data_IF_880052263896
#
_entry.id   IF_880052263896
#
_cell.length_a   1.000
_cell.length_b   1.000
_cell.length_c   1.000
_cell.angle_alpha   90.00
_cell.angle_beta   90.00
_cell.angle_gamma   90.00
#
_symmetry.space_group_name_H-M   'P 1'
#
loop_
_entity.id
_entity.type
_entity.pdbx_description
1 polymer ?
#
# COMPACT_ATOMS: atom_id res chain seq x y z
N UNK A 1 -7.94 4.08 62.90
CA UNK A 1 -7.39 5.74 62.43
C UNK A 1 -8.02 6.10 61.04
N UNK A 2 -9.12 7.27 61.27
CA UNK A 2 -9.13 8.18 60.03
C UNK A 2 -7.94 8.91 59.76
N UNK A 3 -7.97 9.63 58.75
CA UNK A 3 -9.36 10.18 57.74
C UNK A 3 -8.83 10.09 55.94
N UNK A 4 -9.86 9.91 55.45
CA UNK A 4 -11.48 10.71 55.15
C UNK A 4 -11.35 11.95 54.82
N UNK A 5 -11.96 12.27 53.38
CA UNK A 5 -11.87 13.61 52.92
C UNK A 5 -12.85 13.19 51.66
N UNK A 6 -14.02 14.21 51.60
CA UNK A 6 -14.90 13.96 50.53
C UNK A 6 -14.32 14.33 49.29
N UNK A 7 -14.81 13.74 47.77
CA UNK A 7 -15.85 14.46 47.20
C UNK A 7 -15.81 15.91 47.04
N UNK A 8 -15.89 15.86 45.20
CA UNK A 8 -16.69 17.16 44.64
C UNK A 8 -17.47 17.13 43.42
N UNK A 9 -18.33 17.22 43.34
CA UNK A 9 -19.20 16.89 41.96
C UNK A 9 -19.89 17.93 41.25
N UNK A 10 -19.57 18.27 40.10
CA UNK A 10 -20.17 18.72 39.02
C UNK A 10 -19.63 20.00 38.27
N UNK A 11 -19.73 19.79 36.93
CA UNK A 11 -20.43 21.20 36.06
C UNK A 11 -21.08 20.39 35.08
N UNK A 12 -22.23 21.11 35.05
CA UNK A 12 -23.65 21.02 33.89
C UNK A 12 -22.72 22.29 32.60
N UNK A 13 -23.16 21.94 31.71
CA UNK A 13 -22.86 23.18 30.67
C UNK A 13 -23.96 23.73 29.91
N UNK A 14 -25.02 23.85 30.06
CA UNK A 14 -26.69 23.95 29.28
C UNK A 14 -26.11 24.70 27.85
N UNK A 15 -26.60 24.42 26.76
CA UNK A 15 -26.80 24.98 25.27
C UNK A 15 -27.98 26.42 25.26
N UNK A 16 -27.14 27.09 24.83
CA UNK A 16 -27.98 28.00 24.65
C UNK A 16 -27.26 29.32 23.74
N UNK A 17 -27.85 29.12 22.47
CA UNK A 17 -27.66 30.88 21.50
C UNK A 17 -26.48 31.19 21.52
N UNK A 18 -26.21 31.61 20.10
CA UNK A 18 -25.35 32.05 19.46
C UNK A 18 -24.60 33.31 19.36
N UNK A 19 -23.67 33.07 18.75
CA UNK A 19 -22.44 34.01 18.58
C UNK A 19 -21.37 32.93 17.86
N UNK A 20 -20.86 33.43 16.66
CA UNK A 20 -19.75 33.27 15.74
C UNK A 20 -18.45 33.34 16.35
N UNK A 21 -17.33 33.05 16.54
CA UNK A 21 -15.82 33.68 17.24
C UNK A 21 -15.28 34.08 16.05
N UNK A 22 -15.19 35.58 16.55
CA UNK A 22 -13.99 36.54 15.73
C UNK A 22 -12.60 36.28 16.21
N UNK A 23 -11.85 35.93 15.10
CA UNK A 23 -10.80 35.60 15.19
C UNK A 23 -9.58 36.92 15.48
N UNK A 24 -8.55 37.09 16.63
CA UNK A 24 -7.94 37.88 16.69
C UNK A 24 -7.11 37.69 16.78
N UNK A 25 -5.32 38.64 15.80
CA UNK A 25 -4.58 37.90 15.42
C UNK A 25 -3.47 38.28 17.44
N UNK A 26 -2.65 37.29 17.46
CA UNK A 26 -1.45 37.76 18.30
C UNK A 26 -0.83 38.44 17.50
N UNK A 27 0.31 39.28 18.45
CA UNK A 27 1.22 40.08 17.90
C UNK A 27 2.65 39.60 17.32
N UNK A 28 3.15 40.25 16.21
CA UNK A 28 4.55 39.43 15.82
C UNK A 28 5.74 39.92 16.72
N UNK A 29 6.59 39.05 17.43
CA UNK A 29 7.78 39.08 17.94
C UNK A 29 8.85 39.38 16.75
N UNK A 30 9.52 40.71 16.94
CA UNK A 30 10.49 41.02 16.10
C UNK A 30 12.06 40.91 16.87
N UNK A 31 13.37 40.97 16.08
CA UNK A 31 14.46 40.22 16.78
C UNK A 31 15.42 41.34 17.45
N UNK A 32 15.97 41.07 18.74
CA UNK A 32 16.92 41.73 19.24
C UNK A 32 18.50 41.17 19.03
N UNK A 33 19.19 42.69 18.53
CA UNK A 33 20.70 42.37 18.15
C UNK A 33 21.62 43.39 18.57
N UNK A 34 22.56 42.90 20.26
CA UNK A 34 23.59 43.96 20.28
C UNK A 34 24.44 42.62 21.47
N UNK A 35 25.35 42.98 21.18
CA UNK A 35 27.42 43.48 20.96
C UNK A 35 28.06 42.74 20.64
N UNK A 36 29.13 42.54 19.98
CA UNK A 36 30.29 41.87 19.98
C UNK A 36 30.96 42.93 21.27
N UNK A 37 32.14 42.09 21.24
CA UNK A 37 33.29 42.78 21.31
C UNK A 37 34.60 42.35 20.37
N UNK A 38 35.72 42.57 19.76
CA UNK A 38 36.46 41.85 18.51
C UNK A 38 37.85 41.48 19.87
N UNK A 39 39.02 41.16 19.33
CA UNK A 39 39.61 40.75 18.22
C UNK A 39 40.77 39.79 18.19
N UNK A 40 40.94 39.06 17.34
CA UNK A 40 42.74 38.44 17.47
C UNK A 40 43.11 37.64 16.23
N UNK A 41 43.69 38.37 14.94
CA UNK A 41 44.08 37.52 14.23
C UNK A 41 45.51 36.72 14.79
N UNK A 42 46.19 35.80 14.59
CA UNK A 42 46.91 36.01 13.40
C UNK A 42 46.94 34.04 13.16
N UNK A 43 47.36 33.57 11.33
CA UNK A 43 47.77 32.27 11.23
C UNK A 43 49.28 32.22 11.90
N UNK A 44 49.70 31.14 12.02
CA UNK A 44 50.17 30.23 10.71
C UNK A 44 51.00 28.49 11.00
N UNK A 45 50.96 27.67 9.91
CA UNK A 45 52.01 26.73 9.71
C UNK A 45 52.83 25.98 10.39
N UNK A 46 52.18 24.55 9.96
CA UNK A 46 53.28 23.43 10.98
C UNK A 46 54.58 22.95 11.41
N UNK A 47 54.96 21.62 11.51
CA UNK A 47 56.04 21.23 11.65
C UNK A 47 56.66 21.20 13.55
N UNK A 48 57.05 20.43 14.17
CA UNK A 48 57.33 19.71 14.22
C UNK A 48 57.54 18.50 15.79
N UNK A 49 57.82 17.83 15.96
CA UNK A 49 58.42 16.92 16.91
C UNK A 49 58.46 15.70 17.49
N UNK A 50 59.38 14.99 17.12
CA UNK A 50 59.86 13.62 17.09
C UNK A 50 60.62 12.50 18.22
N UNK A 51 60.76 11.44 18.62
CA UNK A 51 61.50 10.85 18.95
C UNK A 51 61.09 9.74 19.43
N UNK A 52 61.36 8.13 19.23
CA UNK A 52 62.31 6.87 19.51
C UNK A 52 60.73 5.92 20.43
N UNK A 53 61.22 5.00 20.32
CA UNK A 53 61.69 3.53 20.11
C UNK A 53 61.41 2.61 19.24
N UNK A 54 61.84 1.85 18.23
CA UNK A 54 62.56 0.65 18.19
C UNK A 54 61.97 -0.87 18.30
N UNK A 55 61.29 -1.26 18.53
CA UNK A 55 62.10 -2.70 17.92
C UNK A 55 60.73 -3.40 16.61
N UNK A 56 61.31 -3.85 15.64
CA UNK A 56 61.67 -5.07 14.55
C UNK A 56 60.88 -6.52 15.06
N UNK A 57 60.54 -7.28 14.04
CA UNK A 57 61.21 -7.94 12.44
C UNK A 57 60.23 -8.69 12.10
N UNK A 58 60.08 -8.96 10.59
CA UNK A 58 60.68 -8.55 9.36
C UNK A 58 60.09 -9.06 7.87
N UNK A 59 60.26 -8.54 6.81
CA UNK A 59 59.75 -9.30 6.01
C UNK A 59 58.88 -9.47 5.30
N UNK A 60 58.28 -9.02 3.93
CA UNK A 60 58.72 -8.55 2.52
C UNK A 60 58.61 -8.84 1.64
N UNK A 61 57.74 -8.65 0.76
CA UNK A 61 58.37 -8.35 -0.69
C UNK A 61 57.42 -7.60 -1.76
N UNK A 62 58.08 -6.38 -1.54
CA UNK A 62 58.37 -5.70 -3.19
C UNK A 62 56.88 -5.27 -4.26
N UNK A 63 56.26 -4.29 -4.72
CA UNK A 63 56.18 -3.75 -5.65
C UNK A 63 55.45 -4.18 -7.04
N UNK A 64 54.83 -3.01 -7.57
CA UNK A 64 53.96 -3.13 -9.24
C UNK A 64 53.71 -2.12 -9.28
N UNK A 65 54.05 -0.64 -9.93
CA UNK A 65 53.58 0.04 -10.01
C UNK A 65 53.40 0.40 -11.51
N UNK A 66 52.19 0.21 -12.12
CA UNK A 66 51.81 1.66 -13.53
C UNK A 66 50.64 1.20 -14.09
N UNK A 67 50.15 3.04 -14.12
CA UNK A 67 49.03 3.53 -14.94
C UNK A 67 47.99 3.15 -15.41
N UNK A 68 46.68 4.33 -14.90
CA UNK A 68 45.58 4.66 -15.63
C UNK A 68 45.72 4.99 -17.25
N UNK A 69 44.93 4.22 -17.46
CA UNK A 69 44.54 4.56 -19.02
C UNK A 69 43.01 4.29 -18.84
N UNK A 70 42.07 5.67 -19.23
CA UNK A 70 40.14 5.44 -19.79
C UNK A 70 40.43 5.24 -21.22
N UNK A 71 39.48 4.31 -21.12
CA UNK A 71 38.54 4.45 -22.94
C UNK A 71 37.57 5.10 -22.60
N UNK A 72 36.93 6.03 -23.52
CA UNK A 72 35.45 5.97 -23.92
C UNK A 72 35.41 4.98 -25.16
N UNK A 73 34.15 4.67 -25.74
CA UNK A 73 33.96 4.27 -27.18
C UNK A 73 32.29 3.87 -27.07
N UNK A 74 31.93 4.47 -28.12
CA UNK A 74 30.04 4.26 -28.54
C UNK A 74 30.91 3.45 -30.16
N UNK A 75 29.46 2.50 -30.22
CA UNK A 75 29.52 2.36 -31.81
C UNK A 75 29.17 1.44 -32.27
N UNK A 76 28.71 0.53 -31.97
CA UNK A 76 27.59 -0.04 -33.34
C UNK A 76 28.20 -1.74 -33.83
N UNK A 77 26.67 -2.18 -34.44
CA UNK A 77 26.62 -3.37 -35.20
C UNK A 77 27.86 -4.54 -35.34
N UNK A 78 26.83 -5.93 -35.33
CA UNK A 78 27.70 -6.89 -35.93
C UNK A 78 28.09 -8.20 -35.02
N UNK A 79 27.08 -8.81 -34.50
CA UNK A 79 27.08 -10.69 -34.28
C UNK A 79 26.47 -11.44 -34.96
N UNK A 80 27.23 -12.05 -35.94
CA UNK A 80 26.61 -13.11 -36.88
C UNK A 80 26.44 -14.44 -35.61
N UNK A 81 25.11 -15.05 -35.75
CA UNK A 81 25.22 -16.48 -34.94
C UNK A 81 25.07 -17.63 -35.91
N UNK A 82 26.40 -18.50 -35.31
CA UNK A 82 26.51 -19.24 -36.10
C UNK A 82 26.02 -20.27 -35.46
N UNK A 83 25.49 -21.49 -35.96
CA UNK A 83 24.40 -22.63 -35.46
C UNK A 83 25.71 -23.96 -36.14
N UNK A 84 25.93 -24.93 -34.83
CA UNK A 84 25.86 -26.03 -34.75
C UNK A 84 25.14 -26.58 -33.17
N UNK A 85 24.86 -27.69 -33.23
CA UNK A 85 24.50 -28.43 -34.50
C UNK A 85 23.91 -29.70 -33.84
N UNK A 86 23.30 -30.88 -34.63
CA UNK A 86 22.79 -32.41 -34.17
C UNK A 86 21.15 -32.15 -33.12
N UNK A 87 20.46 -32.85 -34.26
CA UNK A 87 19.18 -33.79 -33.89
C UNK A 87 19.37 -35.02 -34.57
N UNK A 88 19.34 -36.00 -33.78
CA UNK A 88 18.91 -37.14 -35.23
C UNK A 88 17.56 -37.84 -35.02
N UNK A 89 17.20 -38.15 -36.22
CA UNK A 89 16.16 -38.93 -36.44
C UNK A 89 15.76 -39.97 -36.37
N UNK A 90 14.44 -40.61 -36.46
CA UNK A 90 14.10 -41.24 -36.72
C UNK A 90 12.21 -41.04 -36.99
N UNK A 91 11.41 -41.12 -38.11
CA UNK A 91 10.76 -42.81 -38.70
C UNK A 91 9.95 -42.94 -38.61
N UNK A 92 8.71 -42.76 -39.51
CA UNK A 92 8.03 -42.92 -40.25
C UNK A 92 7.07 -42.02 -40.54
N UNK A 93 6.10 -41.75 -41.23
CA UNK A 93 6.38 -41.56 -42.81
C UNK A 93 4.98 -40.72 -43.55
N UNK A 94 4.89 -40.95 -44.67
CA UNK A 94 4.27 -39.79 -45.92
C UNK A 94 2.68 -40.21 -46.67
N UNK A 95 2.08 -39.15 -46.98
CA UNK A 95 0.70 -39.61 -46.93
C UNK A 95 0.46 -38.26 -47.60
N UNK A 96 0.60 -37.82 -49.10
CA UNK A 96 0.07 -36.37 -49.98
C UNK A 96 -0.82 -36.20 -50.11
N UNK A 97 -1.25 -35.16 -49.84
CA UNK A 97 -2.32 -34.60 -51.45
C UNK A 97 -2.04 -33.06 -50.91
N UNK A 98 -1.57 -32.89 -52.50
CA UNK A 98 -1.11 -31.42 -52.56
C UNK A 98 -2.33 -30.65 -53.22
N UNK A 99 -3.03 -29.75 -53.01
CA UNK A 99 -3.78 -28.50 -53.65
C UNK A 99 -2.98 -26.99 -54.00
N UNK A 100 -2.46 -26.37 -55.01
CA UNK A 100 -1.82 -25.29 -54.99
C UNK A 100 -3.12 -24.08 -55.14
N UNK A 101 -3.48 -23.21 -54.86
CA UNK A 101 -3.43 -21.83 -55.78
C UNK A 101 -2.78 -20.67 -55.13
N UNK A 102 -2.61 -19.85 -55.29
CA UNK A 102 -1.51 -18.80 -55.21
C UNK A 102 -2.68 -17.53 -54.74
N UNK A 103 -2.92 -16.87 -53.57
CA UNK A 103 -2.42 -15.18 -53.90
C UNK A 103 -2.24 -14.73 -52.38
N UNK A 104 -0.92 -14.41 -52.02
CA UNK A 104 -1.30 -13.18 -51.38
C UNK A 104 -0.54 -13.46 -49.59
N UNK A 105 0.52 -13.42 -48.87
CA UNK A 105 0.95 -12.70 -47.42
C UNK A 105 0.77 -14.09 -46.95
N UNK A 106 1.59 -14.52 -46.13
CA UNK A 106 1.63 -15.29 -44.72
C UNK A 106 1.15 -16.37 -44.42
N UNK A 107 2.08 -17.70 -44.50
CA UNK A 107 1.30 -19.12 -44.59
C UNK A 107 1.82 -19.46 -43.18
N UNK A 108 0.62 -19.31 -42.11
CA UNK A 108 0.42 -20.16 -40.84
C UNK A 108 0.67 -21.71 -40.81
N UNK A 109 1.50 -22.43 -40.71
CA UNK A 109 1.35 -24.16 -40.21
C UNK A 109 0.27 -24.43 -38.86
N UNK A 110 -0.67 -24.54 -39.23
CA UNK A 110 -1.27 -24.78 -38.20
C UNK A 110 -1.29 -26.33 -37.76
N UNK A 111 -0.56 -26.81 -36.55
CA UNK A 111 -0.92 -27.96 -35.89
C UNK A 111 -2.05 -28.27 -35.00
N UNK A 112 -3.24 -29.19 -35.46
CA UNK A 112 -4.27 -29.05 -34.53
C UNK A 112 -3.98 -30.24 -33.20
N UNK A 113 -3.78 -29.72 -32.33
CA UNK A 113 -4.40 -29.99 -30.98
C UNK A 113 -5.69 -29.85 -30.74
N UNK A 114 -6.73 -30.84 -30.07
CA UNK A 114 -7.76 -30.42 -29.59
C UNK A 114 -8.17 -29.54 -28.15
N UNK A 115 -9.20 -29.21 -28.35
CA UNK A 115 -9.63 -28.71 -27.25
C UNK A 115 -9.62 -27.14 -27.71
N UNK A 116 -10.75 -26.20 -27.51
CA UNK A 116 -11.16 -24.61 -28.00
C UNK A 116 -11.03 -23.76 -26.94
N UNK A 117 -9.96 -22.89 -27.82
CA UNK A 117 -9.50 -21.59 -27.16
C UNK A 117 -8.78 -20.58 -27.90
N UNK A 118 -9.29 -20.54 -28.90
CA UNK A 118 -8.50 -19.53 -30.31
C UNK A 118 -8.03 -17.90 -29.10
N UNK A 119 -7.05 -17.70 -28.49
CA UNK A 119 -6.02 -16.75 -28.57
C UNK A 119 -5.21 -16.09 -29.51
N UNK A 120 -6.08 -14.76 -30.41
CA UNK A 120 -4.99 -14.33 -31.61
C UNK A 120 -4.04 -13.71 -30.48
N UNK A 121 -2.61 -14.00 -30.80
CA UNK A 121 -1.56 -13.66 -30.28
C UNK A 121 -0.99 -12.45 -31.64
N UNK A 122 -1.37 -11.02 -31.85
CA UNK A 122 -0.47 -10.20 -32.43
C UNK A 122 0.58 -10.31 -32.03
N UNK A 123 1.45 -10.15 -32.16
CA UNK A 123 3.06 -10.24 -32.16
C UNK A 123 3.47 -8.70 -32.44
N UNK A 124 2.55 -7.83 -32.23
CA UNK A 124 3.76 -6.44 -32.60
C UNK A 124 4.61 -5.79 -30.95
N UNK A 125 5.84 -6.43 -31.80
CA UNK A 125 7.01 -6.18 -30.98
C UNK A 125 6.70 -4.12 -30.14
N UNK A 126 6.35 -4.10 -28.94
CA UNK A 126 6.74 -3.33 -28.31
C UNK A 126 7.16 -3.43 -26.86
N UNK A 127 8.19 -3.03 -26.13
CA UNK A 127 8.30 -3.23 -24.98
C UNK A 127 7.47 -2.76 -23.95
N UNK A 128 6.51 -2.85 -23.53
CA UNK A 128 5.16 -2.79 -22.87
C UNK A 128 5.59 -3.12 -21.47
N UNK A 129 6.11 -2.38 -20.60
CA UNK A 129 6.68 -2.53 -19.24
C UNK A 129 5.07 -3.14 -18.60
N UNK A 130 4.65 -3.88 -17.55
CA UNK A 130 3.91 -4.60 -17.01
C UNK A 130 3.64 -3.69 -16.46
N UNK A 131 2.35 -2.97 -16.16
CA UNK A 131 1.91 -2.19 -15.06
C UNK A 131 2.25 -2.59 -13.26
N UNK A 132 2.77 -1.68 -12.73
CA UNK A 132 3.67 -1.77 -11.28
C UNK A 132 2.45 -2.55 -10.60
N UNK A 133 0.74 -2.35 -10.07
CA UNK A 133 -0.33 -3.43 -9.85
C UNK A 133 -1.32 -3.67 -10.99
N UNK A 134 -1.53 -5.12 -11.22
CA UNK A 134 -2.74 -5.61 -12.16
C UNK A 134 -3.51 -5.85 -11.21
N UNK A 135 -4.97 -5.38 -11.82
CA UNK A 135 -6.13 -6.20 -10.50
C UNK A 135 -6.02 -7.53 -10.69
N UNK A 136 -6.46 -8.01 -9.52
CA UNK A 136 -7.10 -9.75 -9.31
C UNK A 136 -7.60 -9.92 -10.49
N UNK A 137 -7.28 -10.82 -11.29
CA UNK A 137 -8.47 -11.18 -12.46
C UNK A 137 -9.75 -11.59 -11.95
N UNK A 138 -10.78 -10.58 -12.20
CA UNK A 138 -12.53 -10.78 -12.05
C UNK A 138 -12.30 -11.27 -13.72
N UNK A 139 -13.41 -12.47 -13.95
CA UNK A 139 -14.19 -13.04 -14.74
C UNK A 139 -14.76 -11.47 -15.68
N UNK A 140 -14.86 -10.94 -16.79
CA UNK A 140 -15.91 -9.51 -17.26
C UNK A 140 -16.70 -9.65 -17.04
N UNK A 141 -17.65 -9.87 -15.54
CA UNK A 141 -19.30 -9.37 -15.30
C UNK A 141 -18.87 -7.93 -15.70
N UNK A 142 -20.35 -7.34 -16.30
CA UNK A 142 -20.41 -6.07 -17.16
C UNK A 142 -20.32 -4.81 -15.68
N UNK A 143 -19.08 -4.58 -15.40
CA UNK A 143 -19.10 -3.06 -14.64
C UNK A 143 -19.98 -2.02 -15.42
N UNK A 144 -20.94 -1.49 -14.73
CA UNK A 144 -21.33 -0.66 -15.23
C UNK A 144 -20.47 0.68 -15.89
N UNK A 145 -21.26 0.76 -17.50
CA UNK A 145 -20.71 1.38 -18.05
C UNK A 145 -20.55 3.11 -17.65
N UNK A 146 -19.43 3.43 -17.73
CA UNK A 146 -19.31 4.59 -17.31
C UNK A 146 -19.58 5.31 -18.80
N UNK A 147 -20.81 6.23 -18.41
CA UNK A 147 -21.61 7.15 -19.54
C UNK A 147 -20.52 8.03 -20.35
N UNK A 148 -20.07 8.05 -20.99
CA UNK A 148 -19.14 8.70 -22.18
C UNK A 148 -19.61 9.85 -22.31
N UNK A 149 -20.59 10.47 -21.68
CA UNK A 149 -20.52 12.33 -21.64
C UNK A 149 -21.31 12.54 -20.78
N UNK A 150 -20.16 13.17 -19.43
CA UNK A 150 -20.64 13.84 -18.38
C UNK A 150 -21.69 14.72 -18.70
N UNK A 151 -23.00 14.85 -18.39
CA UNK A 151 -24.20 15.19 -18.64
C UNK A 151 -24.26 15.29 -17.13
N UNK A 152 -24.25 16.95 -16.55
CA UNK A 152 -24.59 17.32 -15.32
C UNK A 152 -26.10 17.18 -14.82
N UNK A 153 -26.82 16.81 -14.67
CA UNK A 153 -28.25 16.46 -14.16
C UNK A 153 -28.96 15.58 -13.16
N UNK A 154 -28.53 16.22 -12.06
CA UNK A 154 -29.86 15.90 -10.81
C UNK A 154 -29.60 14.17 -10.21
N UNK A 155 -28.37 13.42 -10.91
CA UNK A 155 -28.07 12.14 -10.38
C UNK A 155 -27.00 12.31 -9.06
N UNK A 156 -27.77 11.89 -7.89
CA UNK A 156 -26.31 11.21 -6.85
C UNK A 156 -25.17 10.52 -6.84
N UNK A 157 -24.60 10.54 -6.98
CA UNK A 157 -22.86 10.13 -6.63
C UNK A 157 -23.05 8.55 -6.82
N UNK A 158 -22.71 7.48 -7.40
CA UNK A 158 -22.55 5.81 -7.58
C UNK A 158 -22.16 5.89 -6.49
N UNK A 159 -22.06 4.77 -5.48
CA UNK A 159 -21.67 4.11 -4.57
C UNK A 159 -20.75 3.09 -4.49
N UNK A 160 -19.32 3.41 -4.60
CA UNK A 160 -18.66 2.25 -4.61
C UNK A 160 -18.60 1.20 -3.22
N UNK A 161 -19.47 0.40 -4.22
CA UNK A 161 -19.46 -1.11 -2.95
C UNK A 161 -18.14 -1.63 -2.97
N UNK A 162 -17.53 -1.46 -2.12
CA UNK A 162 -16.15 -2.15 -1.33
C UNK A 162 -16.36 -3.44 -0.99
N UNK A 163 -17.87 -3.99 -0.21
CA UNK A 163 -18.13 -4.79 0.44
C UNK A 163 -18.05 -6.27 -1.17
N UNK A 164 -18.72 -5.63 -1.93
CA UNK A 164 -19.28 -6.62 -3.24
C UNK A 164 -17.84 -6.54 -3.89
N UNK A 165 -16.87 -5.81 -3.94
CA UNK A 165 -15.76 -6.00 -4.36
C UNK A 165 -14.51 -6.96 -3.69
N UNK A 166 -15.10 -6.66 -2.28
CA UNK A 166 -13.80 -7.42 -1.58
C UNK A 166 -14.23 -9.06 -1.35
N UNK A 167 -15.60 -9.16 -1.61
CA UNK A 167 -16.54 -10.58 -1.72
C UNK A 167 -15.76 -11.10 -3.01
N UNK A 168 -15.76 -10.58 -4.24
CA UNK A 168 -15.47 -11.18 -5.51
C UNK A 168 -13.90 -11.79 -4.81
N UNK A 169 -13.29 -10.94 -4.67
CA UNK A 169 -11.93 -11.14 -3.81
C UNK A 169 -11.15 -12.20 -3.16
N UNK A 170 -12.50 -12.57 -2.34
CA UNK A 170 -12.19 -13.45 -1.41
C UNK A 170 -12.59 -14.37 -1.93
N UNK A 171 -13.51 -14.63 -2.91
CA UNK A 171 -13.79 -16.08 -3.28
C UNK A 171 -12.78 -16.20 -4.49
N UNK A 172 -11.74 -15.32 -5.13
CA UNK A 172 -10.83 -16.04 -5.63
C UNK A 172 -9.85 -16.84 -5.03
N UNK A 173 -9.40 -15.34 -4.22
CA UNK A 173 -8.63 -16.02 -2.78
C UNK A 173 -8.59 -17.17 -2.53
N UNK A 174 -10.04 -18.04 -2.15
CA UNK A 174 -10.57 -19.20 -1.39
C UNK A 174 -10.03 -20.30 -2.72
N UNK A 175 -10.32 -19.83 -3.75
CA UNK A 175 -10.24 -21.12 -4.99
C UNK A 175 -7.95 -21.54 -5.13
N UNK A 176 -7.46 -19.84 -4.58
CA UNK A 176 -6.48 -20.47 -4.60
C UNK A 176 -5.42 -20.88 -3.46
N UNK A 177 -6.21 -20.73 -2.11
CA UNK A 177 -5.43 -21.29 -1.07
C UNK A 177 -6.14 -22.82 -1.00
N UNK A 178 -7.11 -23.42 -1.67
CA UNK A 178 -7.44 -24.45 -2.16
C UNK A 178 -6.54 -25.45 -2.80
N UNK A 179 -6.14 -25.00 -3.74
CA UNK A 179 -5.56 -25.01 -4.92
C UNK A 179 -3.85 -24.97 -4.30
N UNK A 180 -3.48 -24.14 -3.29
CA UNK A 180 -2.25 -23.99 -2.60
C UNK A 180 -2.33 -25.27 -1.64
N UNK A 181 -3.45 -25.88 -0.83
CA UNK A 181 -3.34 -27.20 0.09
C UNK A 181 -3.39 -28.13 -1.20
N UNK A 182 -3.93 -28.31 -2.02
CA UNK A 182 -3.75 -29.72 -2.87
C UNK A 182 -2.17 -30.07 -3.72
N UNK A 183 -1.49 -28.56 -3.56
CA UNK A 183 -0.21 -28.67 -4.69
C UNK A 183 0.78 -29.38 -3.54
N UNK A 184 0.83 -28.16 -2.21
CA UNK A 184 1.64 -28.50 -0.99
C UNK A 184 1.46 -28.93 -0.04
N UNK A 185 -0.02 -29.41 0.09
CA UNK A 185 -0.62 -29.82 1.49
C UNK A 185 -0.65 -28.90 2.89
N UNK A 186 -0.79 -28.11 2.46
CA UNK A 186 -0.73 -26.99 3.55
C UNK A 186 -1.43 -25.43 3.16
N UNK A 187 -2.18 -24.81 3.74
CA UNK A 187 -2.80 -23.70 3.85
C UNK A 187 -1.98 -22.38 4.23
N UNK A 188 -2.26 -20.86 4.15
CA UNK A 188 -1.49 -20.17 4.36
C UNK A 188 -2.11 -19.94 6.18
N UNK A 189 -0.91 -18.83 6.39
CA UNK A 189 -1.20 -18.71 8.00
C UNK A 189 -1.29 -17.39 8.40
N UNK A 190 -2.05 -16.28 9.18
CA UNK A 190 -2.06 -15.07 9.25
C UNK A 190 -2.10 -14.88 11.06
N UNK A 191 -1.20 -14.37 11.69
CA UNK A 191 -1.19 -14.59 13.19
C UNK A 191 -1.36 -12.92 13.36
N UNK A 192 -1.89 -12.77 14.13
CA UNK A 192 -3.11 -10.69 14.70
C UNK A 192 -2.99 -10.73 16.13
N UNK A 193 -1.85 -10.08 15.89
CA UNK A 193 -1.40 -8.70 17.44
C UNK A 193 -2.44 -8.11 17.85
N UNK A 194 -3.29 -8.10 19.27
CA UNK A 194 -3.88 -7.13 19.92
C UNK A 194 -3.35 -6.70 21.17
N UNK A 195 -2.76 -6.00 21.32
CA UNK A 195 -2.81 -4.61 22.64
C UNK A 195 -3.82 -3.80 23.19
N UNK A 196 -4.30 -4.22 24.26
CA UNK A 196 -5.18 -3.55 25.04
C UNK A 196 -6.56 -4.25 24.21
N UNK A 197 -7.96 -3.68 25.54
CA UNK A 197 -9.47 -4.33 25.19
C UNK A 197 -9.88 -2.99 24.54
N UNK A 198 -9.97 -2.17 23.43
CA UNK A 198 -10.46 -1.50 22.72
C UNK A 198 -11.29 -2.50 21.48
N UNK A 199 -12.64 -1.65 22.02
CA UNK A 199 -13.80 -2.71 21.59
C UNK A 199 -14.01 -2.43 19.86
N UNK A 200 -13.45 -1.46 19.22
CA UNK A 200 -12.90 -1.33 18.15
C UNK A 200 -12.35 -1.87 17.33
N UNK A 201 -11.17 -2.13 17.69
CA UNK A 201 -9.79 -3.20 17.57
C UNK A 201 -10.32 -4.33 17.56
N UNK A 202 -10.88 -4.92 18.41
CA UNK A 202 -11.69 -6.25 18.44
C UNK A 202 -12.45 -6.14 17.41
N UNK A 203 -13.15 -5.92 17.45
CA UNK A 203 -14.40 -6.15 16.08
C UNK A 203 -13.42 -6.02 14.84
N UNK A 204 -12.76 -5.37 14.68
CA UNK A 204 -11.84 -5.30 13.24
C UNK A 204 -10.48 -6.75 13.84
N UNK A 205 -10.46 -7.30 14.51
CA UNK A 205 -9.35 -8.37 14.96
C UNK A 205 -10.29 -9.64 14.04
N UNK A 206 -11.71 -9.34 14.91
CA UNK A 206 -12.83 -10.65 14.57
C UNK A 206 -13.15 -10.14 13.46
N UNK A 207 -13.06 -9.29 12.78
CA UNK A 207 -13.45 -9.54 11.36
C UNK A 207 -12.94 -9.94 10.32
N UNK A 208 -11.51 -9.85 10.88
CA UNK A 208 -10.62 -10.39 9.74
C UNK A 208 -10.13 -11.86 10.07
N UNK A 209 -10.66 -12.54 11.08
CA UNK A 209 -10.34 -13.86 11.75
C UNK A 209 -11.75 -14.81 10.83
N UNK A 210 -12.75 -14.28 10.89
CA UNK A 210 -13.89 -14.89 10.22
C UNK A 210 -13.46 -14.55 8.39
N UNK A 211 -12.96 -13.53 8.02
CA UNK A 211 -12.61 -13.35 6.76
C UNK A 211 -11.28 -14.48 6.30
N UNK A 212 -10.57 -14.74 7.35
CA UNK A 212 -9.86 -16.18 6.94
C UNK A 212 -10.22 -17.10 6.73
N UNK A 213 -11.32 -17.52 8.01
CA UNK A 213 -11.95 -18.86 7.88
C UNK A 213 -12.75 -18.66 6.38
N UNK A 214 -13.75 -17.82 5.81
CA UNK A 214 -14.05 -17.71 4.78
C UNK A 214 -13.33 -18.20 3.54
N UNK A 215 -12.10 -17.89 3.36
CA UNK A 215 -11.15 -18.00 2.32
C UNK A 215 -9.80 -19.69 2.67
N UNK A 216 -10.14 -19.97 3.78
CA UNK A 216 -8.99 -21.46 4.00
C UNK A 216 -8.03 -20.99 4.55
N UNK A 217 -7.79 -19.77 4.85
CA UNK A 217 -6.49 -19.37 5.58
C UNK A 217 -6.48 -19.49 7.23
N UNK A 218 -5.86 -19.82 7.36
CA UNK A 218 -5.39 -19.98 9.25
C UNK A 218 -5.27 -19.03 10.07
N UNK A 219 -6.24 -18.83 10.57
CA UNK A 219 -5.52 -17.47 11.42
C UNK A 219 -4.87 -17.93 12.82
N UNK A 220 -4.63 -17.10 13.19
CA UNK A 220 -3.53 -17.16 14.78
C UNK A 220 -3.95 -15.67 15.60
N UNK A 221 -4.45 -15.62 16.74
CA UNK A 221 -4.58 -14.43 17.82
C UNK A 221 -3.92 -14.41 18.89
N UNK A 222 -3.10 -13.71 18.84
CA UNK A 222 -2.39 -13.25 20.30
C UNK A 222 -3.38 -12.08 20.73
N UNK A 223 -4.04 -11.86 22.14
CA UNK A 223 -3.89 -10.68 22.84
C UNK A 223 -3.13 -10.31 24.30
N UNK A 224 -2.71 -9.17 24.30
CA UNK A 224 -1.78 -8.76 25.30
C UNK A 224 -2.41 -7.74 25.99
N UNK A 225 -2.38 -7.50 27.24
CA UNK A 225 -3.03 -6.28 28.09
C UNK A 225 -2.64 -5.27 27.55
N UNK A 226 -3.36 -4.35 27.91
CA UNK A 226 -3.18 -2.98 27.52
C UNK A 226 -1.92 -2.22 28.36
N UNK A 227 -1.98 -3.16 29.64
CA UNK A 227 -0.34 -2.94 29.94
C UNK A 227 1.16 -3.26 29.54
N UNK A 228 0.77 -4.17 29.06
CA UNK A 228 2.32 -5.65 28.29
C UNK A 228 2.84 -3.88 27.90
N UNK A 229 4.12 -4.38 28.14
CA UNK A 229 5.74 -3.74 27.56
C UNK A 229 5.68 -3.97 26.21
N UNK A 230 6.67 -3.33 25.66
CA UNK A 230 6.56 -2.85 24.52
C UNK A 230 7.94 -4.47 24.48
N UNK A 231 8.50 -5.22 24.83
CA UNK A 231 9.54 -6.21 24.84
C UNK A 231 8.37 -7.54 24.98
N UNK A 232 7.03 -7.16 25.78
CA UNK A 232 6.45 -8.48 25.18
C UNK A 232 5.64 -8.66 24.38
N UNK A 233 5.17 -7.32 23.40
CA UNK A 233 4.73 -7.25 22.04
C UNK A 233 6.10 -7.93 21.51
N UNK A 234 7.37 -7.52 21.13
CA UNK A 234 8.45 -7.99 20.25
C UNK A 234 8.98 -9.22 20.55
N UNK A 235 8.63 -9.88 21.99
CA UNK A 235 8.65 -11.56 22.08
C UNK A 235 7.52 -11.94 21.32
N UNK A 236 5.81 -12.09 21.32
CA UNK A 236 4.88 -12.33 20.88
C UNK A 236 5.18 -12.40 19.67
N UNK A 237 5.95 -11.33 18.75
CA UNK A 237 6.28 -11.18 16.88
C UNK A 237 7.41 -11.90 16.76
N UNK A 238 7.83 -12.05 17.46
CA UNK A 238 9.88 -12.99 17.24
C UNK A 238 9.19 -14.25 17.55
N UNK A 239 8.57 -14.96 18.21
CA UNK A 239 7.85 -16.46 17.99
C UNK A 239 7.06 -16.97 16.72
N UNK A 240 6.04 -15.26 16.24
CA UNK A 240 5.52 -15.70 15.15
C UNK A 240 6.13 -15.45 14.16
N UNK A 241 7.49 -14.38 13.80
CA UNK A 241 8.89 -15.00 12.89
C UNK A 241 9.29 -15.60 12.82
N UNK A 242 9.50 -16.65 13.91
CA UNK A 242 10.01 -18.11 13.47
C UNK A 242 9.29 -19.13 13.42
N UNK A 243 8.04 -19.21 13.55
CA UNK A 243 6.78 -20.08 13.64
C UNK A 243 6.81 -20.64 11.96
N UNK A 244 7.22 -21.85 11.32
CA UNK A 244 7.02 -21.81 9.94
C UNK A 244 5.85 -22.42 9.41
N UNK A 245 4.79 -22.14 10.49
CA UNK A 245 2.76 -22.46 10.25
C UNK A 245 2.37 -20.84 10.16
N UNK A 246 3.27 -19.56 10.22
CA UNK A 246 2.67 -18.45 10.17
C UNK A 246 3.27 -17.77 9.19
N UNK A 247 2.71 -17.28 7.85
CA UNK A 247 3.21 -16.79 6.93
C UNK A 247 3.25 -15.08 6.51
N UNK A 248 2.06 -14.74 7.55
CA UNK A 248 1.94 -13.27 7.62
C UNK A 248 1.54 -12.80 8.98
N UNK A 249 2.10 -11.69 9.52
CA UNK A 249 1.89 -10.93 11.20
C UNK A 249 1.21 -9.78 10.55
N UNK A 250 0.40 -9.32 11.10
CA UNK A 250 -0.71 -8.06 11.41
C UNK A 250 -0.50 -7.61 12.92
N UNK A 251 0.12 -6.64 12.88
CA UNK A 251 0.07 -5.81 14.31
C UNK A 251 -1.15 -4.81 14.47
N UNK A 252 -2.56 -5.02 14.98
CA UNK A 252 -3.31 -4.23 15.31
C UNK A 252 -3.17 -3.39 15.71
N UNK A 253 -3.45 -2.24 14.99
CA UNK A 253 -3.06 -0.56 15.13
C UNK A 253 -4.33 -0.08 15.78
N UNK A 254 -4.25 1.36 16.30
CA UNK A 254 -3.51 1.66 17.39
C UNK A 254 -2.70 0.88 18.66
N UNK A 255 -1.64 0.92 18.59
CA UNK A 255 -0.81 0.57 20.13
C UNK A 255 -1.37 1.42 21.02
N UNK A 256 -1.24 0.77 22.48
CA UNK A 256 -0.68 1.47 23.45
C UNK A 256 0.39 2.88 23.58
N UNK A 257 -0.37 3.82 23.75
CA UNK A 257 0.84 5.49 23.77
C UNK A 257 2.27 5.37 24.27
N UNK A 258 2.00 3.50 25.62
CA UNK A 258 3.71 3.64 25.87
C UNK A 258 4.50 2.68 25.11
N UNK A 259 3.96 2.34 24.20
CA UNK A 259 4.39 1.50 22.99
C UNK A 259 5.09 2.34 21.85
N UNK A 260 5.84 2.13 21.11
CA UNK A 260 6.68 2.79 20.28
C UNK A 260 6.21 1.95 18.94
N UNK A 261 5.35 2.14 17.57
CA UNK A 261 5.13 1.35 17.23
C UNK A 261 5.72 1.24 16.05
N UNK A 262 6.12 1.95 15.59
CA UNK A 262 7.84 2.25 14.71
C UNK A 262 8.72 0.77 14.84
N UNK A 263 9.16 0.90 16.60
CA UNK A 263 9.80 -0.43 17.04
C UNK A 263 9.28 -1.76 16.70
N UNK A 264 8.08 -1.88 16.85
CA UNK A 264 6.99 -3.16 16.70
C UNK A 264 6.70 -3.31 15.36
N UNK A 265 6.54 -2.76 14.63
CA UNK A 265 6.60 -2.54 13.19
C UNK A 265 7.74 -3.31 12.46
N UNK A 266 8.98 -2.62 12.87
CA UNK A 266 10.38 -2.79 12.33
C UNK A 266 10.50 -4.46 12.93
N UNK A 267 9.89 -4.92 13.85
CA UNK A 267 10.39 -6.45 14.58
C UNK A 267 9.18 -7.52 13.96
N UNK A 268 8.49 -7.26 12.47
CA UNK A 268 8.01 -8.19 11.93
C UNK A 268 8.64 -8.46 11.12
N UNK A 269 9.27 -9.32 10.31
CA UNK A 269 10.06 -10.05 9.82
C UNK A 269 9.73 -9.77 7.81
N UNK A 270 10.39 -9.12 6.92
CA UNK A 270 10.42 -8.22 5.81
C UNK A 270 9.26 -9.23 4.91
N UNK A 271 9.55 -10.77 5.37
CA UNK A 271 9.35 -11.86 4.49
C UNK A 271 7.13 -11.87 5.00
N UNK A 272 7.09 -11.82 5.75
CA UNK A 272 5.71 -11.63 6.52
C UNK A 272 5.25 -10.37 7.08
N UNK A 273 5.72 -9.38 6.60
CA UNK A 273 5.17 -8.22 7.00
C UNK A 273 3.52 -7.75 5.45
N UNK A 274 2.86 -8.58 5.70
CA UNK A 274 1.91 -9.18 5.10
C UNK A 274 0.87 -7.52 5.03
N UNK A 275 0.39 -6.82 5.74
CA UNK A 275 0.34 -5.66 6.08
C UNK A 275 1.38 -4.21 5.47
N UNK A 276 1.86 -4.05 4.99
CA UNK A 276 3.36 -3.44 4.28
C UNK A 276 3.89 -2.56 4.56
N UNK A 277 3.65 -2.48 6.40
CA UNK A 277 3.92 -1.39 7.17
C UNK A 277 5.33 -1.22 7.58
N UNK A 278 6.14 -2.29 7.39
CA UNK A 278 7.36 -2.16 7.43
C UNK A 278 8.40 -1.36 6.73
N UNK A 279 8.82 0.34 7.07
CA UNK A 279 9.55 1.02 5.86
C UNK A 279 10.50 0.52 4.87
N UNK A 280 10.91 -0.76 4.79
CA UNK A 280 11.79 -1.02 3.88
C UNK A 280 10.87 -1.32 2.43
N UNK A 281 9.35 -2.17 3.27
CA UNK A 281 8.03 -1.60 2.31
C UNK A 281 7.65 -0.68 1.26
N UNK A 282 7.78 0.45 2.11
CA UNK A 282 7.76 1.80 1.75
C UNK A 282 8.38 2.57 1.11
N UNK A 283 9.26 2.00 1.37
CA UNK A 283 10.87 2.96 0.78
C UNK A 283 11.03 1.98 -0.68
N UNK A 284 10.61 0.73 -0.85
CA UNK A 284 10.59 0.06 -2.06
C UNK A 284 10.05 0.42 -3.06
N UNK A 285 8.52 0.95 -2.51
CA UNK A 285 7.04 1.29 -3.30
C UNK A 285 7.64 2.99 -3.73
N UNK A 286 8.49 3.85 -2.70
CA UNK A 286 8.71 5.26 -2.95
C UNK A 286 9.61 5.01 -4.07
N UNK A 287 10.62 3.80 -4.32
CA UNK A 287 11.51 3.86 -5.80
C UNK A 287 12.80 3.89 -5.19
N UNK A 288 13.06 4.39 -3.72
CA UNK A 288 14.22 4.47 -3.03
C UNK A 288 15.15 2.83 -3.54
N UNK A 289 14.69 1.86 -4.23
CA UNK A 289 15.47 0.97 -4.60
C UNK A 289 15.43 0.64 -5.78
N UNK A 290 16.31 -0.42 -6.74
CA UNK A 290 15.58 -1.06 -7.45
C UNK A 290 14.73 -2.64 -7.30
N UNK A 291 14.37 -2.54 -6.07
CA UNK A 291 13.76 -3.96 -6.37
C UNK A 291 12.24 -3.01 -5.84
N UNK A 292 11.03 -4.11 -6.21
CA UNK A 292 9.80 -3.76 -6.04
C UNK A 292 9.44 -4.32 -4.27
N UNK A 293 8.43 -3.69 -3.68
CA UNK A 293 8.18 -4.06 -2.46
C UNK A 293 7.52 -5.59 -2.14
N UNK A 294 8.31 -5.71 -1.15
CA UNK A 294 7.52 -7.21 -0.72
C UNK A 294 6.21 -7.38 -0.22
N UNK A 295 5.79 -6.24 -0.07
CA UNK A 295 4.26 -6.17 0.15
C UNK A 295 4.02 -4.91 0.08
N UNK A 296 2.45 -4.74 -0.90
CA UNK A 296 2.43 -3.11 -0.31
C UNK A 296 1.26 -3.00 0.44
N UNK A 297 0.78 -1.70 0.89
CA UNK A 297 -0.06 -1.81 1.96
C UNK A 297 -1.05 -1.89 1.98
N UNK A 298 -1.92 -2.94 2.87
CA UNK A 298 -2.98 -2.85 2.80
C UNK A 298 -4.35 -2.20 2.25
N UNK A 299 -4.32 -1.20 3.08
CA UNK A 299 -5.03 0.09 2.69
C UNK A 299 -5.11 0.80 1.64
N UNK A 300 -4.08 1.49 1.27
CA UNK A 300 -3.29 2.33 0.13
C UNK A 300 -3.86 1.04 -1.48
N UNK A 301 -2.89 -0.09 -1.45
CA UNK A 301 -3.62 -1.01 -2.57
C UNK A 301 -5.64 -1.37 -2.46
N UNK A 302 -6.21 -1.41 -1.15
CA UNK A 302 -7.64 -1.67 -1.34
C UNK A 302 -7.91 -0.40 -2.19
N UNK A 303 -7.74 0.68 -1.68
CA UNK A 303 -7.64 2.56 -2.54
C UNK A 303 -8.03 2.17 -4.45
N UNK A 304 -6.72 1.53 -4.37
CA UNK A 304 -6.20 1.13 -5.67
C UNK A 304 -7.21 0.37 -6.19
N UNK A 305 -7.43 -1.02 -5.84
CA UNK A 305 -8.25 -1.90 -6.26
C UNK A 305 -9.53 -1.35 -6.54
N UNK A 306 -10.13 -0.66 -5.53
CA UNK A 306 -11.72 0.27 -5.78
C UNK A 306 -11.71 1.00 -6.93
N UNK A 307 -10.62 1.72 -7.22
CA UNK A 307 -10.56 2.71 -8.45
C UNK A 307 -10.96 2.04 -9.56
N UNK A 308 -9.77 1.38 -9.67
CA UNK A 308 -9.15 0.19 -11.15
C UNK A 308 -10.47 -1.13 -11.27
N UNK A 309 -11.30 -1.47 -10.23
CA UNK A 309 -12.62 -2.00 -10.32
C UNK A 309 -13.69 -1.62 -10.61
N UNK A 310 -13.53 -0.58 -10.37
CA UNK A 310 -15.08 0.55 -10.66
C UNK A 310 -14.44 1.14 -12.14
N UNK A 311 -13.82 1.00 -12.78
CA UNK A 311 -13.22 1.00 -14.05
C UNK A 311 -12.76 2.47 -13.97
N UNK A 312 -12.33 3.47 -13.14
CA UNK A 312 -11.35 4.80 -13.59
C UNK A 312 -9.84 3.83 -14.07
N UNK A 313 -10.02 4.84 -15.09
CA UNK A 313 -8.40 5.29 -15.82
C UNK A 313 -7.76 5.76 -14.99
N UNK A 314 -6.70 5.81 -13.82
CA UNK A 314 -6.08 6.47 -13.32
C UNK A 314 -5.05 7.26 -13.55
N UNK A 315 -4.82 6.87 -15.10
CA UNK A 315 -3.79 7.20 -15.90
C UNK A 315 -3.87 9.10 -16.31
N UNK A 316 -3.15 9.72 -15.96
CA UNK A 316 -3.53 11.43 -16.17
C UNK A 316 -4.29 12.27 -15.39
N UNK A 317 -4.55 11.50 -14.87
CA UNK A 317 -5.65 11.78 -13.30
C UNK A 317 -5.21 13.35 -12.66
N UNK A 318 -5.66 13.76 -11.88
CA UNK A 318 -5.31 14.89 -10.87
C UNK A 318 -5.76 14.22 -9.56
N UNK A 319 -5.09 13.40 -8.97
CA UNK A 319 -5.16 12.82 -7.87
C UNK A 319 -5.00 13.59 -6.75
N UNK A 320 -5.66 14.01 -5.38
CA UNK A 320 -5.08 14.61 -4.59
C UNK A 320 -5.22 13.29 -3.19
N UNK A 321 -4.39 13.40 -2.61
CA UNK A 321 -4.52 12.44 -0.95
C UNK A 321 -4.30 13.84 -0.03
N UNK A 322 -5.41 13.63 0.84
CA UNK A 322 -5.39 14.48 2.02
C UNK A 322 -5.05 13.43 3.37
N UNK A 323 -4.15 14.01 3.79
CA UNK A 323 -3.23 13.16 5.15
C UNK A 323 -2.18 12.72 4.73
N UNK A 324 -0.85 12.47 5.39
CA UNK A 324 0.69 11.60 4.59
C UNK A 324 0.87 11.26 5.94
N UNK A 325 0.05 10.27 6.40
CA UNK A 325 0.24 9.39 7.59
C UNK A 325 1.11 7.98 6.41
N UNK A 326 2.55 7.67 7.07
CA UNK A 326 3.40 6.85 7.06
C UNK A 326 2.38 4.69 6.53
N UNK A 327 1.23 4.92 7.09
CA UNK A 327 0.82 3.60 7.32
C UNK A 327 -0.27 3.84 5.61
N UNK A 328 -0.89 5.16 5.73
CA UNK A 328 -2.01 5.21 4.58
C UNK A 328 -1.88 6.49 3.41
N UNK A 329 -1.75 7.77 3.74
CA UNK A 329 -1.61 8.94 3.20
C UNK A 329 -0.44 9.22 2.42
N UNK A 330 0.74 8.37 2.89
CA UNK A 330 1.77 8.73 1.97
C UNK A 330 1.89 7.17 0.64
N UNK A 331 1.90 6.62 1.56
CA UNK A 331 2.03 4.93 0.51
C UNK A 331 0.70 5.30 -0.57
N UNK A 332 -0.05 5.34 -0.56
CA UNK A 332 -1.91 5.96 -1.39
C UNK A 332 -1.25 6.46 -2.59
N UNK A 333 -0.33 8.12 -2.00
CA UNK A 333 0.10 9.01 -3.12
C UNK A 333 0.71 8.53 -3.87
N UNK A 334 2.02 7.43 -3.72
CA UNK A 334 2.98 7.11 -4.38
C UNK A 334 2.18 6.00 -4.92
N UNK A 335 1.87 5.40 -4.97
CA UNK A 335 1.18 3.99 -5.51
C UNK A 335 0.05 4.71 -6.54
N UNK A 336 -0.55 5.35 -6.82
CA UNK A 336 -1.75 6.58 -7.51
C UNK A 336 -0.20 7.47 -8.70
N UNK A 337 0.92 7.69 -8.07
CA UNK A 337 1.81 8.37 -8.56
C UNK A 337 2.56 6.92 -9.91
N UNK A 338 2.86 6.05 -9.28
CA UNK A 338 3.24 4.73 -9.90
C UNK A 338 1.79 4.71 -10.91
N UNK A 339 1.20 4.70 -10.75
CA UNK A 339 -0.41 4.00 -12.11
C UNK A 339 -0.50 5.29 -12.88
N UNK A 340 0.65 6.31 -12.87
CA UNK A 340 0.50 8.13 -13.69
C UNK A 340 -0.48 8.83 -13.44
N UNK A 341 -0.70 8.84 -12.49
CA UNK A 341 -1.55 10.37 -11.81
C UNK A 341 -0.83 11.15 -11.80
N UNK A 342 -1.36 12.93 -11.41
CA UNK A 342 -0.47 13.95 -11.14
C UNK A 342 -1.02 13.71 -9.27
N UNK A 343 0.08 13.86 -8.70
CA UNK A 343 -0.37 13.28 -7.43
C UNK A 343 -0.02 15.29 -6.23
N UNK A 344 -0.95 15.15 -5.62
CA UNK A 344 -0.91 16.46 -4.64
C UNK A 344 -1.20 15.85 -3.39
N UNK A 345 0.05 16.12 -2.23
CA UNK A 345 -0.33 15.59 -1.05
C UNK A 345 -1.08 17.16 -0.61
N UNK A 346 -2.60 16.77 0.65
CA UNK A 346 -2.32 18.02 1.19
C UNK A 346 -2.89 17.43 2.96
N UNK A 347 -2.02 18.08 3.82
CA UNK A 347 -2.27 17.81 4.93
C UNK A 347 -3.69 18.51 5.83
N UNK A 348 -3.62 18.05 6.87
CA UNK A 348 -5.11 18.91 7.64
C UNK A 348 -5.07 20.40 7.74
N UNK A 349 -3.54 21.09 8.32
CA UNK A 349 -3.24 21.96 8.74
C UNK A 349 -2.36 22.68 7.60
N UNK A 350 -2.96 22.31 6.08
CA UNK A 350 -2.11 22.96 4.66
C UNK A 350 -2.93 23.86 4.51
N UNK A 351 -2.51 25.79 4.64
CA UNK A 351 -3.76 26.84 3.81
C UNK A 351 -4.35 26.27 2.82
N UNK A 352 -5.78 26.70 3.24
CA UNK A 352 -6.78 26.30 2.07
C UNK A 352 -6.58 25.22 1.06
N UNK A 353 -7.18 23.78 1.72
CA UNK A 353 -6.72 23.07 1.27
C UNK A 353 -7.71 22.43 0.41
N UNK A 354 -9.01 22.95 0.04
CA UNK A 354 -9.75 23.19 -1.06
C UNK A 354 -9.16 23.63 -2.58
N UNK A 355 -8.09 24.59 -2.33
CA UNK A 355 -7.68 24.85 -3.32
C UNK A 355 -6.88 23.63 -4.17
N UNK A 356 -6.52 22.81 -4.11
CA UNK A 356 -5.95 21.38 -4.18
C UNK A 356 -7.25 20.71 -4.68
N UNK A 357 -8.40 20.41 -4.07
CA UNK A 357 -9.14 19.91 -4.17
C UNK A 357 -10.17 19.70 -5.39
N UNK A 358 -10.62 20.84 -5.54
CA UNK A 358 -11.04 21.67 -6.78
C UNK A 358 -10.87 21.42 -7.80
N UNK A 359 -9.54 20.90 -7.89
CA UNK A 359 -9.56 20.95 -9.40
C UNK A 359 -8.93 19.27 -10.14
N UNK A 360 -9.18 18.25 -8.46
CA UNK A 360 -8.62 16.58 -8.58
C UNK A 360 -10.29 15.77 -9.39
N UNK A 361 -9.49 15.14 -10.04
CA UNK A 361 -10.43 14.22 -10.65
C UNK A 361 -10.68 12.63 -9.89
N UNK A 362 -9.60 12.63 -8.88
CA UNK A 362 -9.70 11.30 -7.71
C UNK A 362 -9.78 12.49 -6.60
N UNK A 363 -9.88 12.12 -5.39
CA UNK A 363 -9.75 13.00 -4.03
C UNK A 363 -9.84 11.09 -3.10
N UNK A 364 -8.95 11.29 -1.94
CA UNK A 364 -8.53 10.14 -1.16
C UNK A 364 -8.21 10.94 0.15
N UNK A 365 -8.74 10.83 0.80
CA UNK A 365 -9.44 10.72 2.06
C UNK A 365 -8.35 10.25 3.33
N UNK A 366 -7.85 10.49 3.97
CA UNK A 366 -7.11 9.64 4.41
C UNK A 366 -6.38 10.13 6.15
N UNK A 367 -7.42 11.37 6.50
CA UNK A 367 -6.69 12.23 7.99
C UNK A 367 -7.38 11.30 9.24
N UNK A 368 -8.42 10.93 9.26
CA UNK A 368 -9.07 10.62 10.36
C UNK A 368 -10.09 11.71 11.40
N UNK A 369 -10.21 12.11 10.74
CA UNK A 369 -11.30 13.65 11.01
C UNK A 369 -11.83 13.71 10.55
N UNK A 370 -13.34 13.10 11.12
CA UNK A 370 -14.61 12.90 11.19
C UNK A 370 -15.64 13.98 10.41
N UNK A 371 -15.22 13.94 8.89
CA UNK A 371 -16.45 14.81 7.88
C UNK A 371 -15.85 16.05 7.72
N UNK A 372 -14.64 16.20 7.55
CA UNK A 372 -13.46 17.19 7.73
C UNK A 372 -13.83 17.59 5.83
N UNK A 373 -14.02 16.60 5.40
CA UNK A 373 -13.96 17.21 3.89
C UNK A 373 -15.61 17.29 3.32
N UNK A 374 -15.86 18.64 3.37
CA UNK A 374 -17.17 18.90 2.81
C UNK A 374 -17.36 18.64 1.26
N UNK A 375 -18.51 19.04 0.79
CA UNK A 375 -18.83 19.04 -0.67
C UNK A 375 -18.46 20.14 -1.61
N UNK A 376 -18.43 21.11 -1.14
CA UNK A 376 -17.73 22.34 -1.53
C UNK A 376 -16.47 22.42 -1.87
N UNK A 377 -15.37 21.60 -1.21
CA UNK A 377 -14.38 21.20 -1.19
C UNK A 377 -13.82 20.49 -2.81
N UNK A 378 -15.10 19.72 -3.37
CA UNK A 378 -14.90 18.66 -4.61
C UNK A 378 -15.28 19.34 -6.33
N UNK A 379 -14.13 18.88 -6.85
CA UNK A 379 -14.50 18.77 -8.18
C UNK A 379 -16.13 18.64 -8.71
N UNK A 380 -16.80 19.28 -9.27
CA UNK A 380 -17.95 18.35 -9.79
C UNK A 380 -17.89 16.78 -10.62
N UNK A 381 -17.95 16.10 -10.62
CA UNK A 381 -17.73 15.10 -11.28
C UNK A 381 -16.87 13.86 -10.46
N UNK A 382 -15.65 14.50 -9.50
CA UNK A 382 -14.68 13.42 -8.81
C UNK A 382 -15.00 12.40 -8.13
N UNK A 383 -14.10 11.56 -8.18
CA UNK A 383 -14.08 10.23 -7.58
C UNK A 383 -14.09 10.46 -6.04
N UNK A 384 -14.24 9.83 -5.16
CA UNK A 384 -14.24 10.21 -3.28
C UNK A 384 -13.69 8.95 -3.32
N UNK A 385 -12.66 8.35 -2.44
CA UNK A 385 -12.02 7.47 -1.97
C UNK A 385 -11.70 7.86 -0.25
N UNK A 386 -13.22 7.90 0.48
CA UNK A 386 -13.13 7.75 1.91
C UNK A 386 -12.33 6.91 2.94
N UNK A 387 -11.41 7.25 3.42
CA UNK A 387 -10.57 6.26 3.95
C UNK A 387 -10.78 6.54 5.88
N UNK A 388 -11.44 7.59 5.85
CA UNK A 388 -11.77 7.43 7.23
C UNK A 388 -12.69 6.68 7.93
N UNK A 389 -12.14 5.74 9.39
CA UNK A 389 -13.09 4.49 9.80
C UNK A 389 -12.89 5.64 11.46
N UNK A 390 -13.52 6.72 11.93
CA UNK A 390 -13.12 6.87 13.32
C UNK A 390 -14.58 6.68 14.05
N UNK A 391 -14.61 5.95 14.99
CA UNK A 391 -15.37 5.24 16.07
C UNK A 391 -15.89 6.30 17.06
N UNK A 392 -17.09 6.56 16.43
CA UNK A 392 -18.31 7.56 17.69
C UNK A 392 -19.06 6.53 18.52
N UNK A 393 -19.05 7.51 20.11
CA UNK A 393 -19.97 6.18 20.80
C UNK A 393 -21.34 6.91 20.13
N UNK A 394 -22.19 5.16 20.31
CA UNK A 394 -23.24 5.51 19.70
C UNK A 394 -24.16 4.17 20.70
N UNK A 395 -24.48 5.06 21.93
CA UNK A 395 -25.48 3.44 22.67
C UNK A 395 -26.66 3.21 22.21
N UNK A 396 -27.24 3.61 21.03
CA UNK A 396 -28.31 3.27 20.14
C UNK A 396 -27.74 1.65 19.33
N UNK A 397 -26.44 1.70 19.26
CA UNK A 397 -25.76 0.87 18.10
C UNK A 397 -25.17 -0.52 19.13
N UNK A 398 -25.47 -1.77 19.13
CA UNK A 398 -24.63 -3.25 19.43
C UNK A 398 -23.33 -3.07 20.20
N UNK A 399 -22.92 -2.42 18.88
CA UNK A 399 -21.40 -2.58 19.13
C UNK A 399 -21.14 -1.23 20.29
N UNK A 400 -21.66 -0.32 20.68
CA UNK A 400 -21.83 1.04 21.61
C UNK A 400 -21.15 1.99 20.60
N UNK A 401 -20.42 1.96 19.31
CA UNK A 401 -19.74 2.98 18.32
C UNK A 401 -20.62 2.77 16.71
N UNK A 402 -20.81 4.07 16.42
CA UNK A 402 -20.72 4.06 14.96
C UNK A 402 -19.27 4.46 14.06
N UNK A 403 -19.43 4.13 13.25
CA UNK A 403 -18.27 4.59 12.41
C UNK A 403 -18.45 5.42 11.49
N UNK A 404 -17.47 6.14 11.15
CA UNK A 404 -17.52 8.01 10.49
C UNK A 404 -15.93 8.11 9.70
N UNK A 405 -16.46 8.59 8.50
CA UNK A 405 -15.32 8.88 7.36
C UNK A 405 -15.38 9.97 7.66
N UNK A 406 -14.03 10.66 6.76
CA UNK A 406 -13.42 11.56 6.79
C UNK A 406 -14.51 12.45 6.02
N UNK A 407 -15.22 12.42 4.80
CA UNK A 407 -15.91 13.00 4.55
C UNK A 407 -17.71 13.20 4.28
N UNK A 408 -17.88 14.61 4.42
CA UNK A 408 -19.47 14.39 4.31
C UNK A 408 -20.17 13.93 3.59
N UNK A 409 -20.25 12.59 3.75
CA UNK A 409 -20.91 12.28 2.47
C UNK A 409 -22.18 12.36 2.15
N UNK A 410 -22.83 12.90 3.12
CA UNK A 410 -24.63 13.51 2.10
C UNK A 410 -24.34 14.98 1.25
N UNK A 411 -23.24 15.40 1.49
CA UNK A 411 -22.70 17.18 0.81
C UNK A 411 -22.09 15.82 -0.77
N UNK A 412 -21.13 15.33 -0.31
CA UNK A 412 -20.17 14.62 -1.30
C UNK A 412 -21.12 14.02 -2.49
N UNK A 413 -22.11 12.98 -2.34
CA UNK A 413 -22.48 12.73 -3.08
C UNK A 413 -23.95 13.61 -3.88
N UNK A 414 -23.58 14.45 -4.09
CA UNK A 414 -24.51 15.49 -4.73
C UNK A 414 -23.20 16.10 -5.70
N UNK A 415 -22.12 15.90 -5.68
CA UNK A 415 -21.11 16.68 -6.01
C UNK A 415 -20.21 15.77 -6.77
N UNK A 416 -19.54 14.54 -6.57
CA UNK A 416 -18.71 13.58 -6.77
C UNK A 416 -20.18 12.60 -7.99
N UNK A 417 -18.96 11.93 -8.67
CA UNK A 417 -19.41 11.09 -10.15
C UNK A 417 -19.90 9.83 -8.78
N UNK A 418 -18.99 9.24 -8.74
CA UNK A 418 -18.79 7.88 -7.49
C UNK A 418 -18.04 8.66 -6.06
N UNK A 419 -18.46 7.83 -4.76
CA UNK A 419 -18.25 7.93 -4.13
C UNK A 419 -18.02 6.27 -2.90
N UNK A 420 -16.72 6.49 -1.86
CA UNK A 420 -16.93 5.17 -1.15
C UNK A 420 -17.88 5.43 -0.10
N UNK A 421 -18.46 4.99 0.47
CA UNK A 421 -19.58 4.97 1.56
C UNK A 421 -18.94 4.13 3.07
N UNK A 422 -18.71 4.97 3.86
CA UNK A 422 -18.12 4.42 5.09
C UNK A 422 -19.61 4.16 6.35
N UNK A 423 -19.36 3.03 6.44
CA UNK A 423 -18.44 1.72 6.73
C UNK A 423 -19.14 1.20 5.32
N UNK A 424 -18.28 0.90 4.39
CA UNK A 424 -18.45 -0.55 3.58
C UNK A 424 -17.61 -0.05 2.11
N UNK A 425 -16.67 0.84 2.42
CA UNK A 425 -15.53 1.25 1.15
C UNK A 425 -14.52 0.18 1.36
N UNK A 426 -13.34 1.39 1.58
CA UNK A 426 -12.12 0.68 2.14
C UNK A 426 -12.07 -0.28 3.20
N UNK A 427 -12.49 -0.47 4.02
CA UNK A 427 -12.17 -1.35 5.11
C UNK A 427 -12.38 -2.44 5.28
N UNK A 428 -13.45 -3.07 3.90
CA UNK A 428 -13.72 -4.38 3.61
C UNK A 428 -12.30 -5.06 2.70
N UNK A 429 -12.05 -3.62 1.89
CA UNK A 429 -10.88 -3.71 0.94
C UNK A 429 -9.50 -3.79 1.46
N UNK A 430 -9.13 -3.62 2.81
CA UNK A 430 -8.05 -3.36 3.37
C UNK A 430 -7.53 -5.08 4.30
N UNK A 431 -9.01 -5.95 4.00
CA UNK A 431 -9.62 -7.11 4.91
C UNK A 431 -8.75 -7.93 3.63
N UNK A 432 -9.47 -7.98 2.57
CA UNK A 432 -9.23 -8.30 1.26
C UNK A 432 -7.74 -8.47 0.75
N UNK A 433 -6.78 -7.20 0.54
CA UNK A 433 -5.80 -7.00 0.58
C UNK A 433 -4.80 -7.96 1.62
N UNK A 434 -4.85 -7.80 2.75
CA UNK A 434 -4.20 -8.55 3.99
C UNK A 434 -4.68 -9.93 3.33
N UNK A 435 -5.44 -10.42 3.22
CA UNK A 435 -5.51 -11.73 2.50
C UNK A 435 -4.84 -12.12 1.64
N UNK A 436 -5.14 -11.27 0.57
CA UNK A 436 -4.19 -11.50 -1.22
C UNK A 436 -3.07 -11.41 -0.60
N UNK A 437 -2.00 -10.76 0.54
CA UNK A 437 -0.46 -10.52 0.95
C UNK A 437 -0.29 -11.49 1.74
N UNK A 438 -1.52 -12.33 2.10
CA UNK A 438 -0.87 -13.37 3.21
C UNK A 438 -0.58 -14.79 2.44
N UNK A 439 -2.03 -15.05 1.53
CA UNK A 439 -1.83 -15.92 0.66
C UNK A 439 -0.41 -16.30 -0.51
N UNK A 440 -0.07 -14.54 -0.42
CA UNK A 440 0.67 -14.44 -1.94
C UNK A 440 2.48 -14.69 -0.83
N UNK A 441 2.63 -14.40 0.85
CA UNK A 441 3.69 -14.93 1.39
C UNK A 441 3.89 -15.79 1.39
N UNK A 442 2.75 -16.94 1.61
CA UNK A 442 2.65 -18.65 1.54
C UNK A 442 3.26 -19.15 0.15
N UNK A 443 2.45 -18.51 -0.84
CA UNK A 443 3.07 -18.87 -2.34
C UNK A 443 4.57 -19.07 -2.76
N UNK A 444 5.00 -17.52 -2.25
CA UNK A 444 6.53 -17.38 -2.04
C UNK A 444 7.13 -18.36 -1.07
N UNK A 445 6.92 -18.93 -0.15
CA UNK A 445 7.84 -19.49 0.78
C UNK A 445 8.11 -21.13 0.32
N UNK A 446 6.16 -21.51 -0.76
CA UNK A 446 6.86 -22.56 -0.94
C UNK A 446 7.21 -22.43 -2.53
N UNK A 447 7.71 -21.99 -3.24
CA UNK A 447 8.61 -21.45 -4.27
C UNK A 447 6.81 -21.81 -5.62
N UNK A 448 5.44 -21.33 -5.14
CA UNK A 448 4.63 -21.26 -5.56
C UNK A 448 4.56 -20.08 -6.76
N UNK A 449 4.31 -19.88 -7.78
CA UNK A 449 4.27 -18.63 -8.73
C UNK A 449 2.46 -19.10 -9.36
N UNK A 450 2.08 -18.01 -8.76
CA UNK A 450 0.69 -17.70 -9.06
C UNK A 450 0.62 -17.68 -10.58
N UNK A 451 0.46 -18.64 -11.52
CA UNK A 451 0.24 -18.04 -12.98
C UNK A 451 -0.99 -17.18 -13.50
#
# INVERSE_FOLDING_TARGET
MAPSVDVDVGRKVDLAAGRGPTWRPFPPHSPTASRAPSAGVVSSSAAEFARSSKQGREGGREAGVSRMVGIRSRGDCGRRVQASGAWKAAGFGLGEIMGRVLSGRGMCMAVAFDDDSLMCTSTTGGNKKVPFWVPFTASPSQGPLLPSSFKQANSTAVKIDGRAIAYDIKMTLSKQVAWMNEKVGTVPGLAMVRVGDRKDSELYVRVKEAACDEVGIKSYVTHLSGSASEDDVLEVIQRYNQDSRVHGILVQLPLPSHIHTDTVLNGVSLEKDVDGLNPVNVGRLAGLSNLDPTFVPCTPLGCLELLLRYGVDVEKKQAVVIGCSNVVGFPTAILLQKHKASVTIVQVDTPNPMEATKNADIVVSATGVPQLVRGDWLKPGAIVIDVGTTAIEDPEMESGFRVIGDVCFEEAERVASAITPVPGGVGPMTTAMLLSNTLKAAQRRFGLTSR
#
